data_IF_279795604895
#
_entry.id   IF_279795604895
#
_cell.length_a   1.000
_cell.length_b   1.000
_cell.length_c   1.000
_cell.angle_alpha   90.00
_cell.angle_beta   90.00
_cell.angle_gamma   90.00
#
_symmetry.space_group_name_H-M   'P 1'
#
loop_
_entity.id
_entity.type
_entity.pdbx_description
1 polymer ?
#
# COMPACT_ATOMS: atom_id res chain seq x y z
N UNK A 1 0.38 -9.17 -3.96
CA UNK A 1 0.88 -8.91 -2.94
C UNK A 1 2.19 -9.52 -3.12
N UNK A 2 2.88 -10.50 -3.99
CA UNK A 2 4.37 -10.53 -4.40
C UNK A 2 5.30 -9.48 -4.62
N UNK A 3 4.54 -8.98 -5.92
CA UNK A 3 5.24 -7.90 -6.06
C UNK A 3 5.22 -6.09 -5.48
N UNK A 4 4.61 -6.48 -4.63
CA UNK A 4 5.33 -5.10 -2.90
C UNK A 4 6.33 -5.49 -2.80
N UNK A 5 6.76 -7.20 -2.54
CA UNK A 5 7.89 -7.86 -1.46
C UNK A 5 9.12 -8.12 -2.55
N UNK A 6 8.50 -7.88 -3.83
CA UNK A 6 10.19 -7.87 -4.69
C UNK A 6 10.08 -6.93 -5.12
N UNK A 7 9.70 -5.62 -5.10
CA UNK A 7 9.93 -3.97 -5.89
C UNK A 7 8.76 -3.20 -5.45
N UNK A 8 8.54 -2.74 -3.74
CA UNK A 8 7.75 -2.05 -3.13
C UNK A 8 7.37 -0.34 -4.15
N UNK A 9 8.42 -0.18 -5.25
CA UNK A 9 8.63 0.69 -5.77
C UNK A 9 8.53 0.87 -7.28
N UNK A 10 7.83 -0.65 -7.67
CA UNK A 10 7.17 -0.30 -8.66
C UNK A 10 6.12 0.27 -9.39
N UNK A 11 6.12 0.87 -10.24
CA UNK A 11 4.35 2.68 -10.92
C UNK A 11 3.75 1.53 -10.99
N UNK A 12 2.91 0.29 -10.81
CA UNK A 12 1.67 -0.41 -11.36
C UNK A 12 1.03 -0.18 -9.58
N UNK A 13 2.03 0.04 -8.41
CA UNK A 13 1.51 -0.05 -6.96
C UNK A 13 1.21 1.15 -6.81
N UNK A 14 1.44 2.12 -7.41
CA UNK A 14 1.13 3.39 -7.70
C UNK A 14 1.04 4.06 -5.89
N UNK A 15 2.27 3.42 -5.49
CA UNK A 15 2.64 4.09 -3.47
C UNK A 15 2.62 5.51 -3.41
N UNK A 16 1.71 5.74 -3.00
CA UNK A 16 1.44 7.05 -2.17
C UNK A 16 1.62 6.88 -0.44
N UNK A 17 1.95 7.90 0.03
CA UNK A 17 2.36 8.18 1.53
C UNK A 17 1.11 8.63 1.78
N UNK A 18 0.59 8.68 2.95
CA UNK A 18 -0.67 9.47 3.51
C UNK A 18 0.00 10.58 4.24
N UNK A 19 -0.17 11.88 3.82
CA UNK A 19 0.82 13.30 4.15
C UNK A 19 0.13 12.42 5.96
N UNK A 20 1.13 13.00 6.95
CA UNK A 20 1.20 12.91 8.16
C UNK A 20 1.03 11.96 9.16
N UNK A 21 1.07 10.34 8.44
CA UNK A 21 1.04 9.42 8.78
C UNK A 21 2.13 8.56 8.05
N UNK A 22 2.22 7.54 9.14
CA UNK A 22 3.69 6.26 8.80
C UNK A 22 3.26 5.16 7.64
N UNK A 23 2.08 5.41 7.24
CA UNK A 23 1.39 4.44 6.39
C UNK A 23 1.54 5.08 4.39
N UNK A 24 1.52 3.84 4.06
CA UNK A 24 1.40 3.82 2.33
C UNK A 24 0.40 2.91 1.90
N UNK A 25 -0.28 3.56 1.13
CA UNK A 25 -1.42 3.24 0.00
C UNK A 25 -0.99 2.47 -1.60
N UNK A 26 -1.00 1.49 -1.37
CA UNK A 26 -0.94 0.24 -2.26
C UNK A 26 -1.76 0.01 -3.46
N UNK A 27 -1.92 0.17 -4.77
CA UNK A 27 -2.73 -0.19 -5.01
C UNK A 27 -3.08 -1.98 -5.71
N UNK A 28 -3.69 -2.79 -5.31
CA UNK A 28 -3.50 -4.22 -6.17
C UNK A 28 -4.05 -3.99 -7.19
N UNK A 29 -5.35 -3.42 -7.59
CA UNK A 29 -5.96 -3.12 -8.74
C UNK A 29 -6.28 -2.01 -9.24
N UNK A 30 -7.44 -1.97 -10.03
CA UNK A 30 -8.48 0.00 -10.03
C UNK A 30 -8.97 -0.33 -8.58
N UNK A 31 -9.83 -0.94 -8.16
CA UNK A 31 -10.97 -0.83 -6.91
C UNK A 31 -10.27 -1.21 -5.52
N UNK A 32 -9.20 -1.65 -5.30
CA UNK A 32 -8.66 -1.88 -4.35
C UNK A 32 -7.55 -1.59 -4.15
N UNK A 33 -7.81 -0.91 -2.87
CA UNK A 33 -6.54 -0.14 -2.11
C UNK A 33 -5.49 -1.01 -0.92
N UNK A 34 -4.36 -1.33 -0.50
CA UNK A 34 -4.07 -1.78 0.96
C UNK A 34 -3.25 -0.69 1.16
N UNK A 35 -3.29 -0.24 2.68
CA UNK A 35 -2.44 -0.04 3.35
C UNK A 35 -1.67 -0.55 4.51
N UNK A 36 -0.34 -0.24 4.30
CA UNK A 36 1.17 -0.29 4.79
C UNK A 36 1.91 0.29 5.55
N UNK A 37 2.37 0.18 6.48
CA UNK A 37 3.73 0.30 7.24
C UNK A 37 4.55 -0.50 6.40
N UNK A 38 5.90 -0.08 6.43
CA UNK A 38 7.28 -0.63 5.82
C UNK A 38 7.96 -0.66 7.29
N UNK A 39 8.20 -1.50 7.68
CA UNK A 39 9.27 -2.02 8.94
C UNK A 39 10.63 -2.36 8.47
N UNK A 40 11.69 -2.85 8.62
CA UNK A 40 12.89 -3.37 8.93
C UNK A 40 12.73 -4.77 7.91
N UNK A 41 12.09 -5.48 8.93
CA UNK A 41 11.95 -6.69 8.25
C UNK A 41 10.90 -7.07 7.21
N UNK A 42 9.69 -6.45 8.01
CA UNK A 42 7.95 -7.06 7.76
C UNK A 42 7.58 -5.79 7.07
N UNK A 43 6.54 -6.46 6.50
CA UNK A 43 5.60 -5.43 5.88
C UNK A 43 3.77 -5.39 6.65
N UNK A 44 3.77 -4.26 7.56
CA UNK A 44 2.04 -4.52 8.25
C UNK A 44 0.99 -3.93 7.28
N UNK A 45 0.63 -4.80 7.35
CA UNK A 45 -0.82 -4.53 6.56
C UNK A 45 -2.24 -4.13 8.01
N UNK A 46 -2.68 -2.62 7.51
CA UNK A 46 -3.29 -2.06 8.39
C UNK A 46 -4.91 -2.45 7.85
N UNK A 47 -5.11 -2.37 6.29
CA UNK A 47 -6.28 -1.72 6.17
C UNK A 47 -6.71 -2.66 4.60
N UNK A 48 -7.44 -3.17 4.25
CA UNK A 48 -8.06 -3.71 2.78
C UNK A 48 -9.02 -3.27 2.60
N UNK A 49 -9.24 -2.43 1.62
CA UNK A 49 -10.40 -2.07 0.87
C UNK A 49 -10.55 -1.02 -0.30
N UNK A 50 -12.08 -1.16 -0.75
CA UNK A 50 -11.78 -0.12 -1.47
C UNK A 50 -11.28 1.02 -2.13
N UNK A 51 -10.83 1.80 -3.16
CA UNK A 51 -10.32 3.07 -3.69
C UNK A 51 -11.57 3.51 -2.82
N UNK A 52 -12.78 3.70 -2.54
CA UNK A 52 -13.77 4.32 -1.93
C UNK A 52 -13.51 4.66 -0.67
N UNK A 53 -13.17 3.88 0.46
CA UNK A 53 -13.35 3.50 1.46
C UNK A 53 -11.99 4.07 2.38
N UNK A 54 -10.65 4.15 1.64
CA UNK A 54 -9.46 5.01 1.67
C UNK A 54 -9.36 6.15 1.62
N UNK A 55 -10.20 6.93 0.90
CA UNK A 55 -10.24 8.68 0.55
C UNK A 55 -12.05 8.59 1.13
#
# INVERSE_FOLDING_TARGET
>A
MRLLLENPRHPSLRLHKYHGKEWWSVSVDMSIRVLVSFEADYIVVFHIGKHEDVY
#
